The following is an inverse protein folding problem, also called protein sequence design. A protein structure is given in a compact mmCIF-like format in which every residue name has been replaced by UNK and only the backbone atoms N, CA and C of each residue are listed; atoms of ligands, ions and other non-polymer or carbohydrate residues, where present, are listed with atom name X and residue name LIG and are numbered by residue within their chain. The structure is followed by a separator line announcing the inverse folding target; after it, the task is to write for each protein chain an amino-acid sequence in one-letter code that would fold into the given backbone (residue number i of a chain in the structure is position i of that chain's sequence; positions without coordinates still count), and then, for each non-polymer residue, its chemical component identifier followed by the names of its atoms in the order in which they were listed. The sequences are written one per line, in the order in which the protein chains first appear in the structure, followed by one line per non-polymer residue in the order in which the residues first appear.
data_IF_518762562075
#
_entry.id   IF_518762562075
#
_cell.length_a   1.000
_cell.length_b   1.000
_cell.length_c   1.000
_cell.angle_alpha   90.00
_cell.angle_beta   90.00
_cell.angle_gamma   90.00
#
_symmetry.space_group_name_H-M   'P 1'
#
loop_
_entity.id
_entity.type
_entity.pdbx_description
1 polymer ?
#
# COMPACT_ATOMS: atom_id res chain seq x y z
N UNK A 1 -30.27 -27.48 4.22
CA UNK A 1 -29.47 -25.80 4.58
C UNK A 1 -28.61 -25.63 3.42
N UNK A 2 -29.22 -25.36 1.98
CA UNK A 2 -28.11 -24.86 0.83
C UNK A 2 -27.99 -23.58 1.17
N UNK A 3 -26.01 -23.90 0.80
CA UNK A 3 -25.14 -22.27 0.53
C UNK A 3 -25.29 -22.53 -0.65
N UNK A 4 -25.82 -21.54 -1.10
CA UNK A 4 -25.70 -21.34 -2.31
C UNK A 4 -23.88 -20.85 -2.71
N UNK A 5 -23.25 -21.54 -3.42
CA UNK A 5 -22.14 -21.00 -3.55
C UNK A 5 -22.22 -20.43 -5.22
N UNK A 6 -21.54 -19.35 -4.86
CA UNK A 6 -21.53 -18.29 -5.98
C UNK A 6 -20.61 -18.36 -6.73
N UNK A 7 -20.57 -18.48 -7.94
CA UNK A 7 -19.92 -19.56 -8.67
C UNK A 7 -19.55 -17.98 -9.45
N UNK A 8 -18.31 -17.95 -9.54
CA UNK A 8 -17.71 -16.82 -10.51
C UNK A 8 -18.26 -17.16 -11.49
N UNK A 9 -18.73 -16.29 -12.19
CA UNK A 9 -19.10 -16.01 -13.98
C UNK A 9 -18.09 -15.45 -14.25
N UNK A 10 -17.07 -15.84 -15.31
CA UNK A 10 -16.46 -14.78 -16.16
C UNK A 10 -16.77 -13.76 -17.02
N UNK A 11 -18.33 -13.27 -16.98
CA UNK A 11 -18.61 -12.91 -17.62
C UNK A 11 -19.29 -11.47 -17.22
N UNK A 12 -18.02 -10.24 -17.55
CA UNK A 12 -17.58 -9.01 -17.44
C UNK A 12 -18.23 -8.26 -16.33
N UNK A 13 -18.02 -7.37 -15.50
CA UNK A 13 -17.94 -6.38 -14.19
C UNK A 13 -19.51 -6.35 -14.95
N UNK A 14 -20.61 -6.14 -14.42
CA UNK A 14 -21.93 -5.74 -14.79
C UNK A 14 -21.82 -3.91 -14.76
N UNK A 15 -22.38 -3.77 -15.83
CA UNK A 15 -22.79 -1.90 -15.54
C UNK A 15 -23.37 -2.01 -14.99
N UNK A 16 -23.66 -0.95 -14.25
CA UNK A 16 -25.16 -0.78 -13.56
C UNK A 16 -26.12 0.23 -14.42
N UNK A 17 -26.82 -0.53 -15.28
CA UNK A 17 -27.87 0.02 -15.60
C UNK A 17 -29.23 0.33 -14.90
N UNK A 18 -29.04 1.63 -14.75
CA UNK A 18 -29.75 2.88 -13.56
C UNK A 18 -29.60 4.43 -13.75
N UNK A 19 -30.29 4.78 -15.01
CA UNK A 19 -30.20 5.74 -15.46
C UNK A 19 -30.40 7.12 -14.21
N UNK A 20 -29.04 7.53 -14.23
CA UNK A 20 -29.07 9.18 -13.91
C UNK A 20 -27.81 9.94 -14.80
N UNK A 21 -28.02 10.81 -15.76
CA UNK A 21 -27.31 11.33 -16.57
C UNK A 21 -26.32 12.47 -15.28
N UNK A 22 -25.30 11.91 -14.79
CA UNK A 22 -24.23 12.54 -13.71
C UNK A 22 -23.44 12.86 -14.86
N UNK A 23 -22.86 14.29 -15.20
CA UNK A 23 -21.66 14.46 -15.86
C UNK A 23 -20.70 13.78 -16.09
N UNK A 24 -20.52 13.22 -17.08
CA UNK A 24 -19.16 12.15 -17.64
C UNK A 24 -17.90 12.74 -16.65
N UNK A 25 -17.47 11.90 -16.24
CA UNK A 25 -16.18 12.58 -15.68
C UNK A 25 -15.07 12.16 -16.44
N UNK A 26 -14.65 13.79 -16.38
CA UNK A 26 -13.57 13.90 -17.55
C UNK A 26 -12.52 12.64 -17.98
N UNK A 27 -12.29 12.32 -19.09
CA UNK A 27 -11.52 11.39 -19.32
C UNK A 27 -9.87 11.25 -18.74
N UNK A 28 -9.48 10.81 -17.82
CA UNK A 28 -8.50 10.74 -16.63
C UNK A 28 -7.53 10.35 -17.72
N UNK A 29 -6.12 11.13 -17.96
CA UNK A 29 -4.87 10.73 -18.47
C UNK A 29 -4.39 9.21 -17.74
N UNK A 30 -4.06 8.54 -18.00
CA UNK A 30 -3.86 7.28 -17.41
C UNK A 30 -2.31 6.93 -17.60
N UNK A 31 -1.30 6.69 -16.69
CA UNK A 31 -0.14 6.84 -17.26
C UNK A 31 0.01 5.24 -16.97
N UNK A 32 0.17 4.15 -18.17
CA UNK A 32 0.81 3.32 -17.84
C UNK A 32 2.29 2.71 -18.31
N UNK A 33 2.19 2.16 -17.23
CA UNK A 33 3.82 1.36 -17.38
C UNK A 33 4.40 0.33 -17.77
N UNK A 34 4.41 0.32 -18.80
CA UNK A 34 3.91 -1.67 -19.95
C UNK A 34 5.66 -2.04 -19.17
N UNK A 35 5.18 -3.37 -19.44
CA UNK A 35 6.72 -3.87 -19.14
C UNK A 35 7.19 -3.92 -20.78
N UNK A 36 8.75 -4.32 -20.81
CA UNK A 36 9.66 -3.74 -22.48
C UNK A 36 8.86 -4.64 -23.05
N UNK A 37 8.18 -6.02 -23.27
CA UNK A 37 7.53 -6.52 -24.71
C UNK A 37 6.41 -7.09 -24.79
N UNK A 38 5.71 -5.69 -24.21
CA UNK A 38 3.91 -6.08 -24.21
C UNK A 38 3.45 -5.27 -25.15
N UNK A 39 2.44 -4.87 -25.62
CA UNK A 39 2.07 -3.83 -26.66
C UNK A 39 1.34 -2.77 -25.72
N UNK A 40 1.18 -1.45 -26.06
CA UNK A 40 0.17 -0.85 -25.25
C UNK A 40 -1.13 -1.12 -25.22
N UNK A 41 -1.73 -1.62 -26.32
CA UNK A 41 -3.17 -1.55 -26.26
C UNK A 41 -3.60 -2.82 -25.45
N UNK A 42 -2.80 -3.90 -25.51
CA UNK A 42 -3.20 -5.07 -24.17
C UNK A 42 -2.76 -4.75 -23.35
N UNK A 43 -1.69 -4.34 -22.56
CA UNK A 43 -1.26 -3.24 -21.55
C UNK A 43 -2.37 -2.55 -21.09
N UNK A 44 -3.13 -1.69 -21.84
CA UNK A 44 -3.87 -1.08 -21.46
C UNK A 44 -5.59 -1.88 -20.86
N UNK A 45 -5.65 -3.36 -22.17
CA UNK A 45 -7.03 -3.70 -21.66
C UNK A 45 -6.55 -4.34 -20.63
N UNK A 46 -5.63 -5.01 -20.24
CA UNK A 46 -5.72 -6.23 -19.03
C UNK A 46 -5.57 -5.39 -17.40
N UNK A 47 -4.25 -4.11 -17.94
CA UNK A 47 -4.83 -3.23 -17.17
C UNK A 47 -5.99 -2.29 -16.60
N UNK A 48 -6.60 -2.31 -17.72
CA UNK A 48 -8.03 -1.81 -16.92
C UNK A 48 -9.14 -3.04 -16.57
N UNK A 49 -8.78 -3.95 -17.55
CA UNK A 49 -9.67 -4.73 -16.44
C UNK A 49 -9.10 -5.17 -15.19
N UNK A 50 -8.02 -5.55 -14.99
CA UNK A 50 -7.46 -5.54 -13.61
C UNK A 50 -7.85 -4.41 -12.65
N UNK A 51 -7.71 -3.36 -13.07
CA UNK A 51 -8.50 -2.27 -12.16
C UNK A 51 -9.43 -1.94 -11.80
N UNK A 52 -10.76 -2.52 -12.91
CA UNK A 52 -12.02 -2.47 -12.67
C UNK A 52 -12.22 -3.20 -11.53
N UNK A 53 -11.80 -4.56 -11.35
CA UNK A 53 -11.58 -6.12 -10.85
C UNK A 53 -10.54 -5.23 -9.04
N UNK A 54 -9.59 -4.03 -9.08
CA UNK A 54 -9.41 -3.64 -8.12
C UNK A 54 -10.34 -2.81 -6.84
N UNK A 55 -11.17 -2.02 -7.86
CA UNK A 55 -12.09 -0.64 -7.55
C UNK A 55 -12.89 -1.58 -7.24
N UNK A 56 -14.23 -2.83 -8.03
CA UNK A 56 -14.66 -3.19 -7.31
C UNK A 56 -14.28 -3.97 -5.83
N UNK A 57 -13.47 -4.95 -5.85
CA UNK A 57 -12.36 -5.42 -4.42
C UNK A 57 -12.87 -4.18 -3.52
N UNK A 58 -12.35 -2.94 -3.45
CA UNK A 58 -12.15 -2.01 -2.56
C UNK A 58 -13.81 -1.32 -1.97
N UNK A 59 -14.54 -1.38 -3.19
CA UNK A 59 -15.69 -0.67 -2.79
C UNK A 59 -16.31 -1.22 -1.45
N UNK A 60 -15.92 -2.43 -1.09
CA UNK A 60 -16.41 -3.39 -0.03
C UNK A 60 -15.71 -3.28 1.16
N UNK A 61 -14.36 -2.93 1.03
CA UNK A 61 -13.56 -1.74 2.16
C UNK A 61 -13.77 -0.55 2.74
N UNK A 62 -13.86 0.16 1.15
CA UNK A 62 -14.65 1.62 1.35
C UNK A 62 -15.57 1.51 1.57
N UNK A 63 -16.68 0.79 2.04
CA UNK A 63 -18.10 1.03 2.75
C UNK A 63 -17.65 0.36 4.22
N UNK A 64 -16.76 -0.42 4.41
CA UNK A 64 -16.95 -0.53 5.96
C UNK A 64 -15.91 -0.12 6.86
N UNK A 65 -14.76 0.57 6.33
CA UNK A 65 -13.63 0.87 7.20
C UNK A 65 -13.43 2.26 7.09
N UNK A 66 -12.79 3.43 8.04
CA UNK A 66 -12.57 4.70 7.78
C UNK A 66 -11.70 5.18 7.47
N UNK A 67 -10.50 3.99 7.00
CA UNK A 67 -9.03 4.10 6.92
C UNK A 67 -8.62 3.21 7.25
N UNK A 68 -7.19 2.76 6.62
CA UNK A 68 -6.64 1.42 6.77
C UNK A 68 -5.06 1.08 7.67
N UNK A 69 -4.69 2.17 7.32
CA UNK A 69 -3.19 2.69 8.12
C UNK A 69 -3.34 4.13 7.72
N UNK A 70 -3.95 5.19 7.26
CA UNK A 70 -4.11 6.24 7.57
C UNK A 70 -5.87 6.88 8.57
N UNK A 71 -5.69 7.71 8.77
CA UNK A 71 -6.47 8.13 9.55
C UNK A 71 -6.72 9.86 9.71
N UNK A 72 -7.67 9.96 9.24
CA UNK A 72 -8.11 11.30 9.65
C UNK A 72 -8.18 12.36 10.49
N UNK A 73 -9.16 11.69 11.42
CA UNK A 73 -9.91 12.04 12.71
C UNK A 73 -9.65 12.02 13.99
N UNK A 74 -8.88 10.56 13.71
CA UNK A 74 -8.85 10.45 15.61
C UNK A 74 -7.09 10.40 16.02
N UNK A 75 -7.12 11.87 16.66
CA UNK A 75 -6.20 12.12 17.51
C UNK A 75 -6.70 12.79 18.42
N UNK A 76 -6.41 13.15 19.97
CA UNK A 76 -7.23 14.16 20.75
C UNK A 76 -7.00 14.79 20.21
N UNK A 77 -8.22 15.99 20.48
CA UNK A 77 -7.95 17.36 19.88
C UNK A 77 -7.46 18.07 21.67
N UNK A 78 -6.53 18.90 21.28
CA UNK A 78 -6.45 19.80 22.49
C UNK A 78 -6.91 20.85 22.97
N UNK A 79 -8.32 20.88 21.73
CA UNK A 79 -9.55 21.77 21.43
C UNK A 79 -10.23 21.84 22.76
N UNK A 80 -10.79 22.96 23.51
CA UNK A 80 -11.72 23.29 23.92
C UNK A 80 -13.43 22.80 23.48
N UNK A 81 -13.49 22.55 22.12
CA UNK A 81 -14.79 22.45 21.30
C UNK A 81 -14.55 21.14 20.18
N UNK A 82 -15.20 20.07 20.77
CA UNK A 82 -14.70 18.82 20.47
C UNK A 82 -15.65 18.74 19.49
N UNK A 83 -15.65 19.66 18.78
CA UNK A 83 -16.99 19.58 17.20
C UNK A 83 -16.37 20.40 16.40
N UNK A 84 -15.13 21.27 16.51
CA UNK A 84 -14.46 21.82 14.93
C UNK A 84 -14.02 20.22 14.05
N UNK A 85 -14.83 21.04 13.15
CA UNK A 85 -14.17 20.36 11.68
C UNK A 85 -13.06 20.54 11.29
N UNK A 86 -12.42 19.20 10.75
CA UNK A 86 -10.58 19.40 10.78
C UNK A 86 -10.72 20.55 9.74
N UNK A 87 -9.62 20.92 9.47
CA UNK A 87 -9.30 22.10 8.81
C UNK A 87 -8.21 21.37 7.33
N UNK A 88 -9.31 22.31 6.35
CA UNK A 88 -8.04 21.67 4.99
C UNK A 88 -6.63 21.35 5.35
N UNK A 89 -6.37 22.34 5.93
CA UNK A 89 -4.90 22.40 6.42
C UNK A 89 -4.22 21.35 7.03
N UNK A 90 -4.96 20.63 8.10
CA UNK A 90 -4.41 20.38 9.28
C UNK A 90 -4.67 18.72 8.48
N UNK A 91 -5.38 18.79 7.71
CA UNK A 91 -5.47 17.31 6.54
C UNK A 91 -4.33 16.90 5.89
N UNK A 92 -4.23 18.22 5.05
CA UNK A 92 -2.85 18.03 4.15
C UNK A 92 -1.60 17.68 5.26
N UNK A 93 -1.42 18.37 6.22
CA UNK A 93 -0.38 18.11 7.12
C UNK A 93 -0.15 16.75 7.84
N UNK A 94 -1.50 16.67 8.11
CA UNK A 94 -1.31 14.69 8.37
C UNK A 94 -1.01 13.67 7.14
N UNK A 95 -1.44 14.55 6.70
CA UNK A 95 -1.34 13.38 5.12
C UNK A 95 0.04 13.02 4.46
N UNK A 96 0.87 14.60 4.58
CA UNK A 96 2.16 14.69 4.81
C UNK A 96 2.78 13.80 5.52
N UNK A 97 2.55 14.37 6.78
CA UNK A 97 2.88 13.23 8.23
C UNK A 97 3.24 11.67 7.86
N UNK A 98 1.87 11.21 7.10
CA UNK A 98 1.45 9.99 6.98
C UNK A 98 2.58 9.29 5.92
N UNK A 99 2.85 10.40 4.50
CA UNK A 99 3.28 10.10 3.40
C UNK A 99 5.02 9.97 4.25
N UNK A 100 5.38 10.74 4.71
CA UNK A 100 6.81 10.60 5.15
C UNK A 100 7.48 9.83 5.61
N UNK A 101 6.72 9.81 6.69
CA UNK A 101 7.23 8.67 8.00
C UNK A 101 6.33 7.07 8.09
N UNK A 102 5.49 7.06 7.68
CA UNK A 102 4.62 5.37 7.71
C UNK A 102 4.99 5.18 6.41
N UNK A 103 4.25 5.86 5.47
CA UNK A 103 4.16 4.96 3.76
C UNK A 103 5.58 4.73 3.20
N UNK A 104 6.83 6.09 3.45
CA UNK A 104 7.97 5.82 3.32
C UNK A 104 9.18 4.92 3.85
N UNK A 105 8.45 4.58 5.44
CA UNK A 105 9.08 3.92 5.91
C UNK A 105 8.66 2.59 6.21
N UNK A 106 8.13 1.85 7.25
CA UNK A 106 7.64 1.00 7.54
C UNK A 106 6.69 0.24 6.62
N UNK A 107 5.49 1.05 5.58
CA UNK A 107 3.78 0.36 5.05
C UNK A 107 5.18 0.31 3.74
N UNK A 108 5.54 1.09 3.43
CA UNK A 108 5.86 1.07 2.19
C UNK A 108 7.24 0.00 1.78
N UNK A 109 7.59 0.17 2.28
CA UNK A 109 9.20 -1.30 2.35
C UNK A 109 8.27 -2.72 2.32
N UNK A 110 7.75 -2.81 3.45
CA UNK A 110 6.37 -3.87 3.64
C UNK A 110 5.52 -4.05 2.06
N UNK A 111 5.08 -3.41 1.81
CA UNK A 111 4.46 -3.39 0.57
C UNK A 111 5.11 -4.14 -0.73
N UNK A 112 6.53 -3.26 -0.90
CA UNK A 112 7.65 -3.60 -1.78
C UNK A 112 8.07 -4.84 -1.77
N UNK A 113 7.97 -5.52 -0.36
CA UNK A 113 9.08 -6.83 -0.05
C UNK A 113 7.51 -8.11 0.14
N UNK A 114 6.24 -7.24 0.25
CA UNK A 114 5.32 -8.62 -0.06
C UNK A 114 4.90 -8.28 -1.46
N UNK A 115 4.90 -7.82 -2.28
CA UNK A 115 4.82 -7.94 -3.76
C UNK A 115 6.15 -8.55 -4.54
N UNK A 116 7.41 -8.43 -4.11
CA UNK A 116 8.33 -9.12 -4.42
C UNK A 116 8.46 -10.66 -4.30
N UNK A 117 7.71 -10.86 -2.89
CA UNK A 117 7.64 -12.34 -1.97
C UNK A 117 6.65 -13.48 -3.48
N UNK A 118 5.51 -12.47 -3.43
CA UNK A 118 4.16 -12.97 -3.80
C UNK A 118 4.74 -13.03 -5.48
N UNK A 119 5.34 -12.28 -6.06
CA UNK A 119 6.18 -12.64 -7.75
C UNK A 119 6.99 -13.59 -7.25
N UNK A 120 7.68 -13.91 -6.07
CA UNK A 120 8.41 -15.08 -6.70
C UNK A 120 8.11 -16.56 -5.89
N UNK A 121 6.28 -16.42 -5.51
CA UNK A 121 5.68 -17.30 -5.05
C UNK A 121 6.59 -17.80 -3.60
N UNK A 122 6.85 -17.25 -2.84
CA UNK A 122 7.69 -17.18 -1.92
C UNK A 122 6.30 -16.87 -0.60
N UNK A 123 5.70 -18.32 -0.06
CA UNK A 123 4.49 -18.28 1.21
C UNK A 123 5.07 -18.22 1.98
N UNK A 124 6.36 -18.93 2.44
CA UNK A 124 7.13 -18.85 3.61
C UNK A 124 7.39 -17.28 3.76
N UNK A 125 7.91 -16.17 2.83
CA UNK A 125 8.24 -15.18 3.15
C UNK A 125 7.05 -14.06 3.26
N UNK A 126 5.84 -14.36 2.61
CA UNK A 126 4.79 -13.66 2.80
C UNK A 126 4.15 -13.51 4.08
N UNK A 127 4.22 -14.81 5.06
CA UNK A 127 3.87 -15.19 6.38
C UNK A 127 5.11 -14.60 7.47
N UNK A 128 6.23 -14.66 7.42
CA UNK A 128 7.04 -13.41 7.75
C UNK A 128 6.97 -12.22 7.58
N UNK A 129 6.71 -11.66 6.59
CA UNK A 129 6.13 -10.17 6.30
C UNK A 129 4.86 -10.02 6.89
N UNK A 130 3.33 -10.42 7.12
CA UNK A 130 2.61 -10.58 8.22
C UNK A 130 3.03 -10.72 9.22
N UNK A 131 3.66 -11.40 10.08
CA UNK A 131 3.96 -11.73 11.23
C UNK A 131 4.93 -10.36 11.55
N UNK A 132 5.48 -9.51 10.74
CA UNK A 132 6.33 -8.67 11.14
C UNK A 132 5.62 -7.67 11.21
N UNK A 133 4.16 -7.24 10.39
CA UNK A 133 3.17 -6.27 10.30
C UNK A 133 2.89 -5.96 11.62
N UNK A 134 2.22 -7.74 12.16
CA UNK A 134 1.99 -7.84 13.55
C UNK A 134 2.44 -7.32 14.55
N UNK A 135 3.59 -7.36 14.42
CA UNK A 135 4.76 -6.66 16.09
C UNK A 135 4.90 -5.55 15.39
N UNK A 136 5.00 -4.89 13.98
CA UNK A 136 5.41 -3.33 13.73
C UNK A 136 3.87 -2.32 14.35
N UNK A 137 2.96 -2.82 13.81
CA UNK A 137 1.93 -1.88 13.69
C UNK A 137 1.15 -2.06 15.00
N UNK A 138 0.37 -0.82 15.05
CA UNK A 138 -0.06 0.04 16.12
C UNK A 138 -1.20 -1.01 16.85
N UNK A 139 -1.92 -1.15 17.48
CA UNK A 139 -2.89 -2.32 18.39
C UNK A 139 -4.11 -1.55 17.03
N UNK A 140 -4.32 -0.54 17.49
CA UNK A 140 -5.76 -0.39 16.60
C UNK A 140 -5.85 -0.40 14.88
N UNK A 141 -4.46 -0.35 14.15
CA UNK A 141 -3.79 -0.23 12.96
C UNK A 141 -3.67 -1.62 12.76
N UNK A 142 -3.44 -2.49 13.73
CA UNK A 142 -3.00 -4.41 13.31
C UNK A 142 -4.62 -4.79 12.58
N UNK A 143 -5.44 -4.06 13.72
CA UNK A 143 -6.65 -4.70 13.89
C UNK A 143 -7.55 -4.14 12.73
N UNK A 144 -7.60 -2.70 12.31
CA UNK A 144 -8.21 -2.98 10.98
C UNK A 144 -7.44 -3.14 9.89
N UNK A 145 -6.47 -3.42 10.06
CA UNK A 145 -5.32 -3.97 8.88
C UNK A 145 -5.92 -5.42 8.67
N UNK A 146 -5.97 -6.38 9.49
CA UNK A 146 -6.39 -7.58 9.70
C UNK A 146 -7.63 -7.71 9.16
N UNK A 147 -8.95 -7.03 9.75
CA UNK A 147 -9.99 -6.58 8.80
C UNK A 147 -9.98 -6.42 7.86
N UNK A 148 -9.12 -5.34 7.45
CA UNK A 148 -9.00 -5.08 5.78
C UNK A 148 -8.74 -6.08 4.98
N UNK A 149 -7.89 -6.58 5.37
CA UNK A 149 -7.08 -8.07 4.42
C UNK A 149 -8.32 -8.94 4.19
N UNK A 150 -8.64 -9.49 5.76
CA UNK A 150 -9.83 -10.71 5.48
C UNK A 150 -10.83 -10.26 4.70
N UNK A 151 -11.02 -9.01 4.91
CA UNK A 151 -12.27 -8.86 3.68
C UNK A 151 -11.99 -8.75 2.38
N UNK A 152 -10.99 -8.59 2.16
CA UNK A 152 -10.09 -8.49 0.76
C UNK A 152 -10.52 -9.89 0.61
N UNK A 153 -9.41 -11.07 0.98
CA UNK A 153 -9.23 -12.59 0.85
C UNK A 153 -10.87 -12.83 0.59
N UNK A 154 -11.96 -12.15 0.99
CA UNK A 154 -13.50 -12.83 1.32
C UNK A 154 -13.71 -12.30 -0.31
N UNK A 155 -13.40 -11.71 -1.18
CA UNK A 155 -13.71 -11.05 -2.16
C UNK A 155 -12.94 -11.57 -3.05
N UNK A 156 -12.25 -12.78 -3.09
CA UNK A 156 -11.28 -13.25 -4.07
C UNK A 156 -11.71 -14.57 -4.13
N UNK A 157 -12.86 -14.98 -3.17
CA UNK A 157 -13.77 -16.46 -2.90
C UNK A 157 -14.13 -17.16 -4.44
N UNK A 158 -13.75 -18.34 -4.92
CA UNK A 158 -14.50 -18.32 -6.15
C UNK A 158 -13.23 -18.77 -7.23
N UNK A 159 -12.21 -17.22 -6.87
CA UNK A 159 -11.39 -17.22 -8.15
C UNK A 159 -10.65 -18.80 -8.98
N UNK A 160 -10.73 -18.47 -10.40
CA UNK A 160 -9.88 -19.86 -10.57
C UNK A 160 -8.74 -19.60 -10.52
N UNK A 161 -7.38 -20.55 -10.44
CA UNK A 161 -5.92 -20.36 -10.20
C UNK A 161 -5.64 -19.26 -9.50
N UNK A 162 -6.16 -20.26 -8.40
CA UNK A 162 -5.31 -18.98 -7.02
C UNK A 162 -3.90 -19.02 -6.32
N UNK A 163 -3.41 -20.04 -7.19
CA UNK A 163 -1.71 -19.76 -7.22
C UNK A 163 -1.00 -19.17 -5.28
N UNK A 164 -0.28 -18.49 -4.55
CA UNK A 164 0.24 -18.14 -3.25
C UNK A 164 -0.90 -17.40 -3.01
N UNK A 165 -2.05 -16.52 -3.98
CA UNK A 165 -2.98 -16.07 -2.94
C UNK A 165 -4.11 -16.97 -2.21
N UNK A 166 -4.48 -17.84 -3.04
CA UNK A 166 -5.17 -19.29 -2.38
C UNK A 166 -4.93 -19.80 -1.53
N UNK A 167 -3.39 -20.35 -1.21
CA UNK A 167 -2.74 -21.05 -0.56
C UNK A 167 -2.32 -19.98 0.89
N UNK A 168 -2.35 -18.85 0.67
CA UNK A 168 -2.12 -17.55 2.09
C UNK A 168 -3.40 -17.58 2.24
N UNK A 169 -5.01 -17.57 1.08
CA UNK A 169 -5.81 -17.46 2.00
C UNK A 169 -6.54 -18.72 3.17
N UNK A 170 -5.74 -19.40 2.30
CA UNK A 170 -6.16 -21.11 3.59
C UNK A 170 -5.62 -20.42 5.03
N UNK A 171 -3.98 -20.25 5.00
CA UNK A 171 -3.54 -20.21 5.91
C UNK A 171 -4.70 -19.34 7.03
N UNK A 172 -5.27 -17.98 6.24
CA UNK A 172 -5.79 -16.93 6.94
C UNK A 172 -7.12 -17.69 7.29
N UNK A 173 -7.86 -17.88 6.43
CA UNK A 173 -9.13 -18.94 6.91
C UNK A 173 -8.56 -20.13 8.19
N UNK A 174 -7.94 -20.63 8.28
CA UNK A 174 -7.34 -21.22 9.16
C UNK A 174 -6.68 -21.20 10.53
N UNK A 175 -6.70 -19.60 10.68
CA UNK A 175 -6.15 -18.71 11.75
C UNK A 175 -4.50 -18.81 11.89
N UNK A 176 -3.84 -18.84 11.18
CA UNK A 176 -2.20 -19.40 10.84
C UNK A 176 -1.41 -18.65 10.78
N UNK A 177 -2.20 -17.34 10.41
CA UNK A 177 -2.10 -15.79 9.50
C UNK A 177 -2.85 -14.92 10.03
N UNK A 178 -2.29 -13.51 10.25
CA UNK A 178 -3.55 -12.22 10.28
C UNK A 178 -4.21 -12.03 9.21
N UNK A 179 -3.60 -11.63 8.23
CA UNK A 179 -3.93 -11.94 6.86
C UNK A 179 -3.48 -9.85 6.60
N UNK A 180 -2.89 -9.60 7.00
CA UNK A 180 -2.92 -8.00 7.19
C UNK A 180 -3.09 -7.19 5.70
N UNK A 181 -3.48 -6.67 5.54
CA UNK A 181 -3.95 -5.67 4.34
C UNK A 181 -3.04 -5.59 3.20
N UNK A 182 -1.68 -5.10 3.51
CA UNK A 182 -0.99 -4.80 2.61
C UNK A 182 -0.36 -6.38 1.83
N UNK A 183 0.15 -7.17 2.72
CA UNK A 183 0.49 -8.49 2.54
C UNK A 183 -0.84 -8.93 1.55
N UNK A 184 -1.74 -8.90 1.65
CA UNK A 184 -3.12 -9.68 0.93
C UNK A 184 -2.82 -8.73 -0.77
N UNK A 185 -2.99 -7.65 -0.23
CA UNK A 185 -2.66 -6.31 -1.33
C UNK A 185 -1.86 -7.01 -2.16
N UNK A 186 -0.63 -7.15 -2.26
CA UNK A 186 0.52 -7.10 -2.92
C UNK A 186 -0.08 -8.96 -3.55
N UNK A 187 -0.05 -9.45 -3.13
CA UNK A 187 -0.94 -11.14 -3.13
C UNK A 187 -2.15 -10.79 -4.25
N UNK A 188 -2.76 -9.67 -3.99
CA UNK A 188 -4.39 -9.97 -4.79
C UNK A 188 -4.07 -9.19 -6.27
N UNK A 189 -2.95 -8.17 -6.34
CA UNK A 189 -2.57 -7.35 -7.13
C UNK A 189 -1.78 -7.92 -7.91
N UNK A 190 -0.97 -9.11 -7.60
CA UNK A 190 -0.23 -9.70 -8.67
C UNK A 190 -1.15 -11.07 -9.14
N UNK A 191 -2.14 -11.52 -8.29
CA UNK A 191 -3.14 -11.93 -9.37
C UNK A 191 -3.70 -11.21 -10.18
N UNK A 192 -4.41 -10.34 -10.53
CA UNK A 192 -4.57 -9.45 -11.17
C UNK A 192 -3.60 -8.92 -12.06
N UNK A 193 -2.01 -9.23 -12.21
CA UNK A 193 -1.28 -8.93 -12.76
C UNK A 193 -0.88 -7.80 -13.06
N UNK A 194 -1.10 -6.95 -11.97
CA UNK A 194 -0.63 -5.46 -11.54
C UNK A 194 0.57 -4.72 -11.21
N UNK A 195 1.40 -4.44 -12.05
CA UNK A 195 2.53 -4.00 -11.61
C UNK A 195 3.20 -3.12 -10.36
N UNK A 196 4.49 -2.93 -9.83
CA UNK A 196 4.36 -2.99 -8.22
C UNK A 196 3.92 -1.36 -8.12
N UNK A 197 4.34 -0.45 -9.32
CA UNK A 197 3.87 1.05 -9.59
C UNK A 197 2.36 1.31 -9.36
N UNK A 198 1.56 0.56 -9.93
CA UNK A 198 0.32 0.33 -9.92
C UNK A 198 0.08 0.28 -8.76
N UNK A 199 0.32 -1.12 -8.21
CA UNK A 199 0.36 -1.74 -6.72
C UNK A 199 -0.14 -0.15 -5.94
N UNK A 200 1.14 0.58 -5.77
CA UNK A 200 1.41 1.66 -4.89
C UNK A 200 0.34 2.68 -4.92
N UNK A 201 0.30 2.97 -6.46
CA UNK A 201 -0.57 3.90 -6.79
C UNK A 201 -1.90 4.05 -6.13
N UNK A 202 -2.31 2.80 -6.01
CA UNK A 202 -3.73 2.41 -6.32
C UNK A 202 -3.95 2.22 -4.71
N UNK A 203 -2.75 1.78 -3.58
CA UNK A 203 -2.54 1.96 -2.79
C UNK A 203 -2.82 3.60 -1.63
N UNK A 204 -2.24 4.06 -2.46
CA UNK A 204 -2.43 5.74 -1.94
C UNK A 204 -3.58 6.53 -2.32
N UNK A 205 -4.57 6.04 -3.17
CA UNK A 205 -5.50 6.84 -3.53
C UNK A 205 -6.13 6.11 -2.54
N UNK A 206 -6.61 4.80 -2.49
CA UNK A 206 -7.61 3.99 -1.85
C UNK A 206 -7.40 4.70 -0.27
N UNK A 207 -5.91 5.08 0.47
CA UNK A 207 -5.52 5.74 1.77
C UNK A 207 -6.76 7.03 1.80
N UNK A 208 -5.85 7.71 0.82
CA UNK A 208 -6.48 9.12 0.82
C UNK A 208 -8.12 9.17 0.60
N UNK A 209 -8.65 8.21 -0.49
CA UNK A 209 -10.52 8.11 -0.63
C UNK A 209 -11.09 7.77 0.95
N UNK A 210 -10.53 6.35 1.79
CA UNK A 210 -11.10 6.09 2.67
C UNK A 210 -11.02 7.45 3.89
N UNK A 211 -9.97 7.86 4.19
CA UNK A 211 -9.77 9.42 5.08
C UNK A 211 -10.61 10.68 4.58
N UNK A 212 -10.58 10.50 3.78
CA UNK A 212 -12.01 11.87 3.43
C UNK A 212 -13.44 11.60 2.93
N UNK A 213 -13.75 10.33 2.88
CA UNK A 213 -14.66 10.15 2.57
C UNK A 213 -15.90 10.26 3.54
N UNK A 214 -15.72 10.62 5.08
CA UNK A 214 -16.71 10.99 6.09
C UNK A 214 -16.58 12.75 6.45
N UNK A 215 -15.49 13.26 5.76
CA UNK A 215 -15.51 14.75 5.84
C UNK A 215 -16.90 15.80 5.36
N UNK A 216 -17.61 16.67 5.87
CA UNK A 216 -18.57 17.05 5.76
C UNK A 216 -18.33 17.65 4.81
N UNK A 217 -17.36 18.24 3.74
CA UNK A 217 -16.83 18.82 2.60
C UNK A 217 -16.49 17.88 1.64
N UNK A 218 -16.57 17.95 0.12
CA UNK A 218 -16.12 16.69 -0.50
C UNK A 218 -14.65 17.42 -0.65
N UNK A 219 -13.66 16.64 -0.43
CA UNK A 219 -12.16 17.27 -0.75
C UNK A 219 -12.14 16.77 -2.22
N UNK A 220 -11.35 17.38 -3.14
CA UNK A 220 -10.75 16.68 -4.55
C UNK A 220 -9.52 15.96 -3.99
N UNK A 221 -9.98 14.70 -5.20
CA UNK A 221 -8.95 13.57 -5.07
C UNK A 221 -7.45 14.07 -5.33
N UNK A 222 -6.79 13.63 -4.69
CA UNK A 222 -5.14 13.81 -5.02
C UNK A 222 -4.72 13.82 -6.52
N UNK A 223 -3.93 14.87 -6.75
CA UNK A 223 -3.49 15.00 -8.06
C UNK A 223 -2.69 13.70 -8.59
N UNK A 224 -2.51 13.26 -9.56
CA UNK A 224 -1.85 12.48 -10.26
C UNK A 224 -0.52 12.77 -10.44
N UNK A 225 0.07 13.63 -10.55
CA UNK A 225 1.44 13.96 -10.16
C UNK A 225 1.88 13.63 -8.88
N UNK A 226 1.04 14.15 -7.63
CA UNK A 226 1.27 13.86 -6.53
C UNK A 226 1.79 12.40 -5.95
N UNK A 227 0.59 11.81 -6.65
CA UNK A 227 0.31 9.76 -6.37
C UNK A 227 1.45 9.84 -7.39
N UNK A 228 2.17 10.00 -8.44
CA UNK A 228 3.30 9.64 -9.47
C UNK A 228 4.66 9.80 -8.66
N UNK A 229 4.39 10.97 -8.10
CA UNK A 229 5.89 11.18 -7.29
C UNK A 229 6.32 10.43 -5.99
N UNK A 230 5.06 10.51 -5.25
CA UNK A 230 5.09 9.30 -3.96
C UNK A 230 5.53 8.41 -4.31
N UNK A 231 4.81 7.54 -5.33
CA UNK A 231 5.20 6.46 -6.15
C UNK A 231 6.66 6.01 -6.55
N UNK A 232 7.22 7.01 -7.51
CA UNK A 232 8.36 7.19 -7.77
C UNK A 232 9.48 6.94 -6.66
N UNK A 233 9.50 7.83 -5.60
CA UNK A 233 10.23 7.84 -4.10
C UNK A 233 9.58 6.86 -3.47
N UNK A 234 9.04 5.89 -3.12
CA UNK A 234 8.73 4.86 -2.92
C UNK A 234 9.89 3.80 -3.53
N UNK A 235 9.76 3.79 -5.06
CA UNK A 235 10.14 2.51 -5.45
C UNK A 235 11.87 3.27 -5.46
N UNK A 236 12.45 4.01 -5.45
CA UNK A 236 13.89 4.64 -5.27
C UNK A 236 14.08 4.82 -3.97
N UNK A 237 13.76 4.82 -2.96
CA UNK A 237 14.10 4.64 -1.60
C UNK A 237 15.27 3.73 -1.68
N UNK A 238 16.32 5.08 -1.33
CA UNK A 238 17.86 3.75 -0.90
C UNK A 238 17.10 3.18 0.32
N UNK A 239 18.01 1.96 0.70
CA UNK A 239 17.80 1.43 2.09
C UNK A 239 18.55 2.24 2.64
N UNK A 240 17.73 3.15 3.51
CA UNK A 240 18.38 4.16 4.86
C UNK A 240 18.93 2.87 5.74
N UNK A 241 20.05 2.09 5.15
CA UNK A 241 20.45 1.48 6.68
C UNK A 241 21.39 3.11 7.39
N UNK A 242 21.18 3.20 8.27
CA UNK A 242 21.75 4.04 9.37
C UNK A 242 23.21 4.53 9.17
N UNK A 243 23.62 5.72 8.36
CA UNK A 243 24.45 6.44 8.17
C UNK A 243 24.74 7.40 9.35
N UNK A 244 24.36 7.08 10.88
CA UNK A 244 24.61 7.97 11.66
C UNK A 244 25.72 7.06 12.59
N UNK A 245 26.76 7.91 13.09
CA UNK A 245 27.97 7.67 13.65
C UNK A 245 28.67 6.92 12.58
N UNK A 246 29.67 7.50 11.86
CA UNK A 246 30.49 7.45 11.24
C UNK A 246 31.68 7.96 12.39
N UNK A 247 32.44 7.40 13.59
CA UNK A 247 33.25 7.83 14.40
C UNK A 247 34.29 8.97 13.77
N UNK A 248 33.65 9.91 14.31
CA UNK A 248 35.05 11.01 14.65
C UNK A 248 35.52 10.96 16.17
N UNK A 249 36.46 9.68 16.26
CA UNK A 249 37.35 9.42 17.03
C UNK A 249 38.09 8.15 17.02
N UNK A 250 39.50 8.85 16.38
CA UNK A 250 40.77 8.15 16.49
C UNK A 250 42.16 8.87 15.69
N UNK A 251 41.75 9.96 16.43
CA UNK A 251 43.11 10.99 16.37
C UNK A 251 43.68 11.69 17.63
N UNK A 252 43.40 11.11 18.97
CA UNK A 252 44.28 11.58 19.51
C UNK A 252 44.69 10.11 20.65
N UNK A 253 46.15 10.19 19.95
CA UNK A 253 47.04 9.80 20.75
C UNK A 253 48.02 9.12 19.81
N UNK A 254 49.65 9.35 20.37
CA UNK A 254 50.64 8.45 20.46
C UNK A 254 51.25 7.79 19.07
N UNK A 255 52.48 8.91 18.62
CA UNK A 255 53.60 8.46 18.23
C UNK A 255 54.47 9.23 18.11
N UNK A 256 55.28 9.94 19.49
CA UNK A 256 56.53 10.90 19.25
C UNK A 256 57.60 9.11 19.38
N UNK A 257 58.28 9.50 18.06
CA UNK A 257 59.24 8.57 18.05
C UNK A 257 60.37 9.42 16.81
N UNK A 258 60.97 10.76 16.89
CA UNK A 258 62.90 10.31 16.02
C UNK A 258 63.16 9.08 16.33
N UNK A 259 63.70 9.21 14.84
CA UNK A 259 65.65 9.06 14.93
C UNK A 259 65.97 9.85 13.69
N UNK A 260 66.68 10.61 14.93
CA UNK A 260 67.67 11.20 14.12
C UNK A 260 68.66 10.25 13.24
N UNK A 261 68.60 10.23 12.01
CA UNK A 261 70.43 10.08 11.33
C UNK A 261 70.29 9.93 9.63
N UNK A 262 70.95 10.78 9.00
CA UNK A 262 71.40 10.06 8.08
C UNK A 262 71.64 10.29 6.52
N UNK A 263 71.65 11.48 5.82
CA UNK A 263 71.95 12.25 4.71
C UNK A 263 73.31 13.33 4.83
N UNK A 264 74.41 13.19 4.31
CA UNK A 264 75.66 12.36 2.98
C UNK A 264 76.34 13.22 3.29
N UNK A 265 78.16 12.91 2.43
CA UNK A 265 79.19 13.11 2.43
C UNK A 265 78.95 14.81 2.26
#
# INVERSE_FOLDING_TARGET
MIRLLQRMDDAQPRHAEGGASAPLPALRPVTLLADADESAETALEDWSRGLDWVHWLFSSIRQRLPGIHFHALHLPQPSLYPRAPITQQALAARWENFTQQDLRGSLGQGLIQAWQATQAQDLPRLLELDAQFSITLSPASRETSAEAGARLLQGTRGARYQGILGRYRTLQEEGQTAGHFLIVWAAVAHFFQLSLASVIAEYIRLEWDLATRHLPTPIAPIRDESIATLTSQLMHTPRIGLQLLGTEADQINGSAAEPVSQQAP
#
